data_IF_540420368580
#
_entry.id   IF_540420368580
#
_cell.length_a   1.000
_cell.length_b   1.000
_cell.length_c   1.000
_cell.angle_alpha   90.00
_cell.angle_beta   90.00
_cell.angle_gamma   90.00
#
_symmetry.space_group_name_H-M   'P 1'
#
loop_
_entity.id
_entity.type
_entity.pdbx_description
1 polymer ?
#
# COMPACT_ATOMS: atom_id res chain seq x y z
N UNK A 1 1.21 -30.36 13.95
CA UNK A 1 2.65 -30.78 13.36
C UNK A 1 2.42 -31.27 12.22
N UNK A 2 2.18 -32.82 12.73
CA UNK A 2 2.45 -33.58 11.42
C UNK A 2 2.25 -33.67 10.04
N UNK A 3 1.16 -32.87 9.71
CA UNK A 3 0.75 -31.94 8.30
C UNK A 3 2.12 -31.06 7.83
N UNK A 4 2.69 -29.94 8.75
CA UNK A 4 3.67 -29.15 8.47
C UNK A 4 5.06 -30.00 8.26
N UNK A 5 5.32 -31.42 9.10
CA UNK A 5 6.14 -31.84 9.12
C UNK A 5 6.27 -32.91 7.57
N UNK A 6 5.10 -33.24 6.70
CA UNK A 6 5.05 -33.96 5.75
C UNK A 6 5.28 -32.74 4.61
N UNK A 7 4.52 -31.75 4.89
CA UNK A 7 4.70 -30.77 3.38
C UNK A 7 6.04 -30.02 3.60
N UNK A 8 6.84 -29.60 4.45
CA UNK A 8 8.21 -29.54 4.42
C UNK A 8 9.01 -30.70 4.15
N UNK A 9 8.76 -32.11 4.68
CA UNK A 9 9.83 -32.82 4.30
C UNK A 9 10.04 -32.90 2.38
N UNK A 10 8.81 -32.69 1.90
CA UNK A 10 8.56 -32.96 0.39
C UNK A 10 9.56 -31.75 -0.13
N UNK A 11 9.66 -30.81 0.41
CA UNK A 11 10.66 -29.73 -0.09
C UNK A 11 12.17 -29.48 0.75
N UNK A 12 12.37 -30.87 1.22
CA UNK A 12 14.11 -31.17 1.76
C UNK A 12 14.02 -30.22 3.17
N UNK A 13 13.36 -29.90 3.69
CA UNK A 13 13.21 -28.54 4.67
C UNK A 13 12.52 -29.29 6.20
N UNK A 14 13.78 -29.09 7.13
CA UNK A 14 12.92 -29.49 8.33
C UNK A 14 12.51 -28.57 8.72
N UNK A 15 10.98 -28.85 9.80
CA UNK A 15 9.97 -28.15 10.43
C UNK A 15 10.15 -28.19 12.06
N UNK A 16 9.96 -27.74 13.32
CA UNK A 16 10.33 -28.04 14.52
C UNK A 16 9.59 -26.91 15.26
N UNK A 17 8.52 -27.80 15.99
CA UNK A 17 7.12 -27.15 17.00
C UNK A 17 7.97 -26.04 18.16
N UNK A 18 7.39 -25.22 18.17
CA UNK A 18 7.49 -24.24 19.29
C UNK A 18 6.57 -23.88 19.79
N UNK A 19 5.87 -24.31 21.34
CA UNK A 19 5.12 -24.04 21.91
C UNK A 19 5.03 -23.12 23.39
N UNK A 20 4.07 -21.99 23.23
CA UNK A 20 4.40 -20.89 24.24
C UNK A 20 3.17 -20.66 25.12
N UNK A 21 3.04 -19.65 26.16
CA UNK A 21 1.95 -19.59 27.13
C UNK A 21 2.24 -18.09 27.46
N UNK A 22 1.26 -17.08 27.71
CA UNK A 22 1.45 -16.02 28.48
C UNK A 22 2.43 -16.04 29.47
N UNK A 23 2.59 -16.92 30.58
CA UNK A 23 3.43 -17.00 31.54
C UNK A 23 5.00 -16.78 31.15
N UNK A 24 5.55 -17.57 29.95
CA UNK A 24 6.77 -17.17 29.44
C UNK A 24 7.19 -16.13 28.77
N UNK A 25 6.08 -15.45 27.97
CA UNK A 25 6.52 -13.87 28.07
C UNK A 25 6.22 -13.07 29.06
N UNK A 26 5.60 -13.48 30.21
CA UNK A 26 6.14 -12.42 31.67
C UNK A 26 7.57 -12.80 32.28
N UNK A 27 8.04 -13.87 31.79
CA UNK A 27 9.88 -13.61 32.22
C UNK A 27 10.36 -12.88 31.06
N UNK A 28 11.29 -11.80 31.37
CA UNK A 28 12.12 -10.80 30.86
C UNK A 28 13.11 -11.79 30.43
N UNK A 29 13.54 -12.93 30.75
CA UNK A 29 15.02 -13.47 29.78
C UNK A 29 14.35 -14.39 28.97
N UNK A 30 12.72 -14.36 28.61
CA UNK A 30 12.28 -15.41 27.78
C UNK A 30 12.34 -15.29 26.36
N UNK A 31 12.62 -13.82 26.26
CA UNK A 31 13.01 -13.50 24.66
C UNK A 31 14.20 -13.13 24.05
N UNK A 32 15.27 -13.23 25.05
CA UNK A 32 16.95 -13.72 25.04
C UNK A 32 16.79 -15.46 24.38
N UNK A 33 16.26 -16.08 25.70
CA UNK A 33 16.34 -17.59 25.04
C UNK A 33 16.02 -18.35 23.62
N UNK A 34 14.17 -17.59 23.44
CA UNK A 34 13.67 -17.79 22.16
C UNK A 34 14.47 -17.01 20.99
N UNK A 35 14.84 -16.35 20.98
CA UNK A 35 15.97 -15.65 19.87
C UNK A 35 17.11 -16.35 19.80
N UNK A 36 17.83 -17.04 20.79
CA UNK A 36 18.71 -17.84 20.93
C UNK A 36 18.00 -19.37 19.99
N UNK A 37 17.15 -19.77 20.57
CA UNK A 37 16.68 -21.00 19.99
C UNK A 37 16.50 -20.89 18.53
N UNK A 38 15.65 -19.75 17.96
CA UNK A 38 15.17 -19.22 17.01
C UNK A 38 16.72 -19.21 15.61
N UNK A 39 17.28 -18.56 16.23
CA UNK A 39 18.75 -18.45 15.62
C UNK A 39 19.40 -19.62 15.35
N UNK A 40 19.23 -20.45 16.32
CA UNK A 40 20.09 -22.10 16.08
C UNK A 40 19.17 -23.24 15.07
N UNK A 41 17.84 -22.74 15.14
CA UNK A 41 17.25 -23.38 14.11
C UNK A 41 17.17 -22.95 12.69
N UNK A 42 17.42 -21.61 13.19
CA UNK A 42 17.19 -21.22 11.48
C UNK A 42 19.31 -21.39 10.63
N UNK A 43 19.90 -21.86 11.56
CA UNK A 43 21.52 -21.57 11.42
C UNK A 43 21.67 -23.30 10.96
N UNK A 44 20.51 -24.34 11.14
CA UNK A 44 20.78 -25.44 10.91
C UNK A 44 19.49 -25.74 9.85
N UNK A 45 18.98 -24.71 9.54
CA UNK A 45 18.25 -24.59 7.98
C UNK A 45 16.67 -25.56 8.44
N UNK A 46 16.17 -25.34 9.87
CA UNK A 46 14.95 -25.39 10.80
C UNK A 46 13.77 -24.53 10.70
N UNK A 47 12.50 -24.30 9.63
CA UNK A 47 11.56 -23.58 10.46
C UNK A 47 10.72 -23.58 11.42
N UNK A 48 11.38 -22.83 12.44
CA UNK A 48 10.39 -22.78 13.72
C UNK A 48 8.60 -22.34 13.11
N UNK A 49 7.60 -23.98 13.60
CA UNK A 49 6.61 -23.65 13.95
C UNK A 49 5.99 -23.26 15.46
N UNK A 50 5.29 -22.01 15.43
CA UNK A 50 4.89 -21.82 16.48
C UNK A 50 3.46 -22.06 16.57
N UNK A 51 3.36 -22.23 17.96
CA UNK A 51 1.79 -22.29 18.45
C UNK A 51 1.42 -22.10 19.95
N UNK A 52 0.11 -21.50 20.44
CA UNK A 52 -0.45 -21.51 22.11
C UNK A 52 -0.69 -22.80 22.59
N UNK A 53 -0.07 -22.94 23.73
CA UNK A 53 0.46 -24.49 24.11
C UNK A 53 -1.37 -24.39 24.72
N UNK A 54 -2.39 -24.29 24.33
CA UNK A 54 -3.08 -24.81 24.44
C UNK A 54 -3.56 -25.93 25.68
N UNK A 55 -2.95 -26.71 25.62
CA UNK A 55 -3.19 -27.51 26.48
C UNK A 55 -2.42 -27.57 28.16
N UNK A 56 -2.01 -26.47 28.36
CA UNK A 56 -1.26 -26.38 29.58
C UNK A 56 -1.86 -25.21 29.93
N UNK A 57 -2.26 -24.28 29.28
CA UNK A 57 -2.73 -22.86 29.15
C UNK A 57 -3.73 -22.59 30.46
N UNK A 58 -3.49 -21.86 31.37
CA UNK A 58 -4.42 -21.67 32.45
C UNK A 58 -5.55 -20.51 32.51
N UNK A 59 -5.73 -20.52 30.86
CA UNK A 59 -7.17 -19.18 30.56
C UNK A 59 -7.91 -20.49 30.57
N UNK A 60 -9.21 -19.77 30.68
CA UNK A 60 -10.60 -20.95 31.00
C UNK A 60 -11.50 -20.28 30.34
N UNK A 61 -12.16 -20.70 28.83
CA UNK A 61 -13.59 -19.87 28.77
C UNK A 61 -14.53 -19.43 29.43
N UNK A 62 -15.42 -18.78 29.11
CA UNK A 62 -15.32 -17.31 28.01
C UNK A 62 -14.19 -16.99 28.46
N UNK A 63 -13.01 -16.62 27.62
CA UNK A 63 -12.21 -15.61 28.06
C UNK A 63 -12.38 -14.16 28.14
N UNK A 64 -13.20 -13.91 29.24
CA UNK A 64 -13.11 -12.53 30.27
C UNK A 64 -12.49 -11.77 30.97
N UNK A 65 -11.36 -12.94 30.95
CA UNK A 65 -9.63 -12.32 31.85
C UNK A 65 -9.23 -11.54 30.49
N UNK A 66 -9.07 -9.85 30.45
CA UNK A 66 -8.05 -9.38 29.79
C UNK A 66 -6.78 -9.13 30.81
N UNK A 67 -6.37 -10.00 31.50
CA UNK A 67 -4.77 -10.11 32.14
C UNK A 67 -3.53 -11.23 31.36
N UNK A 68 -4.24 -11.14 30.23
CA UNK A 68 -3.41 -12.30 29.59
C UNK A 68 -2.46 -11.56 28.32
N UNK A 69 -1.38 -11.54 28.08
CA UNK A 69 -0.66 -10.55 27.25
C UNK A 69 -1.16 -11.13 25.71
N UNK A 70 -1.33 -12.23 25.20
CA UNK A 70 -1.91 -11.78 23.42
C UNK A 70 -3.15 -13.20 23.95
N UNK A 71 -4.14 -12.48 23.03
CA UNK A 71 -5.63 -13.43 22.92
C UNK A 71 -6.00 -14.36 21.70
N UNK A 72 -5.30 -13.86 20.73
CA UNK A 72 -5.70 -14.82 19.42
C UNK A 72 -3.86 -15.10 18.87
N UNK A 73 -3.98 -15.85 17.76
CA UNK A 73 -3.18 -15.80 17.17
C UNK A 73 -2.32 -14.81 16.06
N UNK A 74 -3.32 -13.68 16.26
CA UNK A 74 -2.90 -12.50 15.67
C UNK A 74 -1.90 -11.43 16.23
N UNK A 75 -2.30 -11.46 17.71
CA UNK A 75 -1.88 -11.23 18.94
C UNK A 75 -0.23 -11.80 19.38
N UNK A 76 -0.28 -13.15 19.27
CA UNK A 76 0.67 -14.03 19.48
C UNK A 76 1.26 -13.51 18.04
N UNK A 77 1.67 -13.83 16.98
CA UNK A 77 2.00 -13.41 15.93
C UNK A 77 3.28 -11.81 15.84
N UNK A 78 2.16 -11.10 16.46
CA UNK A 78 3.14 -9.52 16.95
C UNK A 78 4.30 -9.48 17.76
N UNK A 79 3.57 -10.15 19.14
CA UNK A 79 4.52 -10.35 20.16
C UNK A 79 5.91 -11.15 19.89
N UNK A 80 5.68 -11.99 18.86
CA UNK A 80 6.71 -13.28 18.51
C UNK A 80 7.66 -12.48 17.61
N UNK A 81 6.69 -11.49 16.32
CA UNK A 81 7.79 -10.86 15.84
C UNK A 81 8.86 -10.02 16.64
N UNK A 82 8.19 -8.76 17.74
CA UNK A 82 8.59 -8.16 18.63
C UNK A 82 10.02 -8.88 18.82
N UNK A 83 9.20 -9.99 19.93
CA UNK A 83 10.71 -11.19 20.94
C UNK A 83 11.60 -11.23 19.96
N UNK A 84 11.76 -11.36 18.64
CA UNK A 84 12.66 -11.99 17.63
C UNK A 84 13.58 -11.57 16.82
N UNK A 85 12.93 -9.97 17.11
CA UNK A 85 13.58 -8.75 16.55
C UNK A 85 12.94 -8.93 14.53
N UNK A 86 11.74 -9.16 14.41
CA UNK A 86 11.32 -9.58 12.89
C UNK A 86 11.66 -8.42 12.07
N UNK A 87 12.24 -8.34 10.36
CA UNK A 87 12.01 -7.39 9.65
C UNK A 87 10.88 -7.26 8.94
N UNK A 88 10.06 -8.67 9.27
CA UNK A 88 8.41 -8.00 8.70
C UNK A 88 7.58 -8.85 9.30
N UNK A 89 6.56 -9.13 9.71
CA UNK A 89 5.54 -10.13 9.96
C UNK A 89 4.64 -9.90 8.88
N UNK A 90 4.42 -10.56 7.84
CA UNK A 90 3.21 -11.41 6.88
C UNK A 90 1.98 -11.77 7.54
N UNK A 91 0.46 -11.61 7.76
CA UNK A 91 -0.22 -12.01 8.20
C UNK A 91 -1.45 -12.23 6.92
N UNK A 92 -1.44 -13.97 7.17
CA UNK A 92 -2.30 -14.27 5.81
C UNK A 92 -3.87 -14.55 6.49
N UNK A 93 -4.99 -13.86 5.47
CA UNK A 93 -5.98 -13.58 5.86
C UNK A 93 -7.32 -14.08 4.85
N UNK A 94 -8.50 -14.72 4.96
CA UNK A 94 -9.24 -14.70 3.99
C UNK A 94 -9.72 -13.55 3.16
N UNK A 95 -9.73 -12.48 3.67
CA UNK A 95 -9.78 -11.28 2.36
C UNK A 95 -8.11 -10.61 2.26
N UNK A 96 -8.51 -9.69 0.86
CA UNK A 96 -7.33 -8.88 -0.29
C UNK A 96 -6.50 -8.12 0.86
N UNK A 97 -6.98 -7.49 1.83
CA UNK A 97 -6.63 -6.69 2.48
C UNK A 97 -7.33 -5.55 3.27
N UNK A 98 -7.17 -4.94 4.06
CA UNK A 98 -7.81 -3.96 4.60
C UNK A 98 -8.31 -2.39 3.24
N UNK A 99 -10.03 -2.16 3.20
CA UNK A 99 -10.83 -1.92 2.60
C UNK A 99 -10.89 -0.71 3.02
N UNK A 100 -11.55 -0.03 2.18
CA UNK A 100 -11.62 1.65 2.62
C UNK A 100 -12.79 1.78 2.96
N UNK A 101 -13.87 1.11 2.42
CA UNK A 101 -15.10 0.74 2.71
C UNK A 101 -15.59 -0.83 2.77
N UNK A 102 -16.83 -0.85 3.21
CA UNK A 102 -17.57 -2.77 3.30
C UNK A 102 -17.11 -3.32 1.87
N UNK A 103 -16.40 -4.18 2.02
CA UNK A 103 -16.03 -5.54 0.55
C UNK A 103 -17.23 -5.17 -0.67
N UNK A 104 -18.49 -5.20 -0.31
CA UNK A 104 -19.71 -5.20 -0.82
C UNK A 104 -19.60 -3.89 -1.52
N UNK A 105 -19.18 -3.02 -1.66
CA UNK A 105 -19.64 -1.58 -2.14
C UNK A 105 -18.71 -1.36 -3.48
N UNK A 106 -19.27 -1.12 -4.43
CA UNK A 106 -18.27 -1.30 -5.49
C UNK A 106 -17.44 -0.25 -5.23
N UNK A 107 -17.22 0.70 -4.74
CA UNK A 107 -16.13 2.28 -3.97
C UNK A 107 -15.30 1.97 -3.51
N UNK A 108 -15.68 0.55 -2.74
CA UNK A 108 -14.49 0.04 -1.60
C UNK A 108 -13.23 -0.06 -2.42
N UNK A 109 -12.00 0.10 -2.21
CA UNK A 109 -10.66 -0.23 -2.87
C UNK A 109 -9.85 -0.43 -1.42
N UNK A 110 -9.11 -1.58 -1.88
CA UNK A 110 -7.93 -1.78 -0.87
C UNK A 110 -7.22 -0.70 -0.48
N UNK A 111 -6.86 -0.74 0.78
CA UNK A 111 -5.69 0.32 1.17
C UNK A 111 -4.04 -0.42 0.98
N UNK A 112 -3.51 0.04 0.30
CA UNK A 112 -2.15 -0.90 0.03
C UNK A 112 -1.08 -0.11 1.32
N UNK A 113 -1.51 0.72 1.61
CA UNK A 113 -0.50 1.73 2.95
C UNK A 113 -1.57 2.07 3.69
N UNK A 114 -1.41 1.69 5.27
CA UNK A 114 -2.19 2.19 6.38
C UNK A 114 -1.62 3.19 6.77
N UNK A 115 -2.30 4.19 6.91
CA UNK A 115 -1.77 5.70 7.65
C UNK A 115 -2.96 5.43 8.95
N UNK A 116 -2.49 5.61 10.37
CA UNK A 116 -3.38 5.70 11.32
C UNK A 116 -4.42 7.08 10.69
N UNK A 117 -3.52 8.13 11.32
CA UNK A 117 -4.13 9.40 11.13
C UNK A 117 -4.96 9.77 9.66
N UNK A 118 -5.41 9.13 9.04
CA UNK A 118 -5.93 9.12 7.56
C UNK A 118 -6.97 8.25 7.89
N UNK A 119 -6.98 6.47 8.39
CA UNK A 119 -7.81 5.31 7.96
C UNK A 119 -8.32 5.01 9.76
N UNK A 120 -7.52 5.38 10.43
CA UNK A 120 -7.91 4.79 12.01
C UNK A 120 -8.91 5.35 12.33
N UNK A 121 -9.99 6.25 11.97
CA UNK A 121 -11.21 7.01 12.12
C UNK A 121 -11.88 6.91 11.02
N UNK A 122 -11.95 6.29 9.45
CA UNK A 122 -13.16 6.22 8.90
C UNK A 122 -13.52 4.85 8.69
N UNK A 123 -12.47 3.63 9.29
CA UNK A 123 -12.88 2.22 8.90
C UNK A 123 -13.90 1.61 10.43
N UNK A 124 -14.99 2.07 9.69
CA UNK A 124 -16.09 1.35 10.58
C UNK A 124 -15.47 -0.60 10.51
N UNK A 125 -15.19 -1.02 11.56
CA UNK A 125 -14.56 -2.43 11.09
C UNK A 125 -16.43 -3.14 11.42
N UNK A 126 -17.00 -4.08 10.13
CA UNK A 126 -17.92 -4.62 10.48
C UNK A 126 -18.11 -5.70 11.00
N UNK A 127 -19.23 -6.75 11.58
CA UNK A 127 -19.56 -7.62 12.40
C UNK A 127 -18.71 -8.79 12.04
N UNK A 128 -18.25 -9.37 13.25
CA UNK A 128 -17.02 -10.56 13.53
C UNK A 128 -17.54 -11.54 12.33
N UNK A 129 -16.76 -12.18 11.77
CA UNK A 129 -16.46 -13.26 10.45
C UNK A 129 -16.64 -14.68 11.39
N UNK A 130 -17.66 -15.36 10.75
CA UNK A 130 -18.07 -16.45 11.98
C UNK A 130 -16.97 -17.53 11.60
N UNK A 131 -15.61 -17.38 11.06
CA UNK A 131 -14.78 -18.62 11.05
C UNK A 131 -13.39 -18.11 11.82
N UNK A 132 -13.25 -17.11 12.46
CA UNK A 132 -12.33 -16.85 13.11
C UNK A 132 -12.47 -15.69 14.55
N UNK A 133 -11.61 -16.59 15.73
CA UNK A 133 -11.55 -15.99 16.97
C UNK A 133 -11.48 -14.36 16.88
N UNK A 134 -10.44 -13.62 16.07
CA UNK A 134 -10.07 -12.64 15.98
C UNK A 134 -10.42 -11.67 14.25
N UNK A 135 -10.87 -11.00 14.38
CA UNK A 135 -12.10 -10.43 13.24
C UNK A 135 -10.91 -9.02 12.43
N UNK A 136 -11.70 -8.72 11.57
CA UNK A 136 -10.60 -7.78 10.68
C UNK A 136 -10.12 -6.63 11.80
N UNK A 137 -10.93 -6.49 12.71
CA UNK A 137 -10.29 -5.42 13.77
C UNK A 137 -9.17 -5.49 14.62
N UNK A 138 -8.98 -7.11 15.17
CA UNK A 138 -8.24 -7.65 16.04
C UNK A 138 -7.08 -7.79 14.60
N UNK A 139 -6.97 -7.88 13.73
CA UNK A 139 -5.99 -7.95 13.00
C UNK A 139 -5.22 -6.76 12.63
N UNK A 140 -5.94 -5.96 12.33
CA UNK A 140 -5.56 -4.30 12.30
C UNK A 140 -4.82 -4.31 13.40
N UNK A 141 -5.80 -4.25 14.49
CA UNK A 141 -5.03 -4.07 15.69
C UNK A 141 -3.39 -4.49 16.16
N UNK A 142 -3.53 -5.33 16.34
CA UNK A 142 -2.21 -6.60 15.95
C UNK A 142 -0.72 -5.74 14.91
N UNK A 143 -1.53 -5.75 13.75
CA UNK A 143 -0.70 -4.83 12.86
C UNK A 143 0.15 -3.41 12.70
N UNK A 144 -1.21 -2.12 13.66
CA UNK A 144 -0.60 -1.43 14.11
C UNK A 144 0.34 -1.72 15.13
N UNK A 145 0.19 -2.52 16.36
CA UNK A 145 0.94 -3.06 17.23
C UNK A 145 2.19 -3.11 16.92
N UNK A 146 2.43 -4.51 16.11
CA UNK A 146 3.85 -4.45 15.10
C UNK A 146 4.32 -3.54 14.55
N UNK A 147 3.77 -2.42 13.74
CA UNK A 147 4.18 -1.23 13.10
C UNK A 147 4.80 -0.47 14.82
N UNK A 148 3.94 -0.25 15.61
CA UNK A 148 4.12 0.93 16.27
C UNK A 148 5.75 0.49 17.39
N UNK A 149 5.97 -1.03 17.44
CA UNK A 149 7.31 -1.39 18.01
C UNK A 149 7.82 -2.30 16.93
N UNK A 150 7.86 -1.17 15.99
CA UNK A 150 9.51 -1.14 14.91
C UNK A 150 9.25 -2.48 13.78
N UNK A 151 8.03 -3.27 13.76
CA UNK A 151 7.93 -4.62 13.09
C UNK A 151 6.71 -4.00 11.98
N UNK A 152 7.64 -3.55 10.66
CA UNK A 152 6.46 -3.73 9.60
C UNK A 152 5.66 -5.04 9.54
N UNK A 153 4.64 -4.56 9.16
CA UNK A 153 3.32 -5.47 9.30
C UNK A 153 2.80 -5.66 7.74
N UNK A 154 2.27 -6.46 6.95
CA UNK A 154 1.23 -6.40 5.96
C UNK A 154 0.12 -7.93 6.04
N UNK A 155 -0.83 -6.98 5.80
CA UNK A 155 -2.47 -8.36 5.87
C UNK A 155 -2.64 -7.98 4.06
N UNK A 156 -2.51 -9.70 4.30
CA UNK A 156 -2.67 -9.82 2.68
C UNK A 156 -3.22 -11.67 2.88
N UNK A 157 -4.28 -11.75 1.20
CA UNK A 157 -5.01 -12.86 1.11
C UNK A 157 -4.21 -14.12 1.06
N UNK A 158 -4.23 -15.13 1.68
CA UNK A 158 -3.41 -16.40 2.09
C UNK A 158 -4.25 -17.53 0.48
N UNK A 159 -5.16 -16.83 0.00
CA UNK A 159 -5.40 -17.81 -1.34
C UNK A 159 -4.80 -17.16 -2.62
N UNK A 160 -3.90 -16.15 -2.59
CA UNK A 160 -3.09 -15.29 -3.67
C UNK A 160 -2.22 -16.20 -3.64
N UNK A 161 -1.73 -17.23 -5.03
CA UNK A 161 -0.76 -17.44 -5.35
C UNK A 161 -0.04 -16.33 -5.31
N UNK A 162 1.85 -17.32 -4.94
CA UNK A 162 2.68 -16.26 -4.41
C UNK A 162 2.77 -15.14 -3.67
N UNK A 163 1.40 -14.85 -2.69
CA UNK A 163 1.44 -13.96 -2.34
C UNK A 163 2.86 -13.55 -1.03
N UNK A 164 3.57 -14.25 -0.55
CA UNK A 164 4.53 -14.49 0.27
C UNK A 164 5.51 -13.76 -0.20
N UNK A 165 5.83 -14.43 -1.76
CA UNK A 165 7.10 -14.54 -2.35
C UNK A 165 6.48 -12.70 -3.39
N UNK A 166 5.72 -11.93 -4.06
CA UNK A 166 5.55 -11.01 -4.03
C UNK A 166 5.62 -9.95 -3.11
N UNK A 167 5.10 -10.05 -1.81
CA UNK A 167 5.01 -9.23 -0.67
C UNK A 167 7.10 -9.11 -0.27
N UNK A 168 7.58 -10.03 -0.63
CA UNK A 168 9.11 -10.07 -0.46
C UNK A 168 9.85 -9.23 -1.74
N UNK A 169 9.41 -9.06 -2.86
CA UNK A 169 9.83 -8.41 -4.06
C UNK A 169 9.07 -7.11 -3.82
N UNK A 170 8.75 -6.88 -2.95
CA UNK A 170 8.20 -4.95 -2.98
C UNK A 170 6.52 -5.10 -3.82
N UNK A 171 6.01 -5.61 -4.06
CA UNK A 171 4.37 -5.47 -4.68
C UNK A 171 3.63 -5.13 -3.72
N UNK A 172 2.80 -4.24 -4.90
CA UNK A 172 1.45 -3.78 -3.56
C UNK A 172 0.59 -5.02 -3.19
N UNK A 173 1.03 -6.37 -2.35
CA UNK A 173 0.04 -7.12 -2.00
C UNK A 173 -0.83 -6.89 -0.59
N UNK A 174 -1.93 -6.75 -0.45
CA UNK A 174 -2.59 -6.40 0.34
C UNK A 174 -2.36 -5.15 0.78
N UNK A 175 -1.99 -5.01 2.45
CA UNK A 175 -2.29 -3.77 3.31
C UNK A 175 -1.04 -3.61 4.12
N UNK A 176 0.05 -2.83 3.64
CA UNK A 176 1.11 -2.32 4.42
C UNK A 176 1.21 -1.51 5.81
N UNK A 177 1.59 -2.07 7.03
CA UNK A 177 1.26 -0.67 8.25
C UNK A 177 2.84 -0.59 8.48
N UNK A 178 3.19 0.88 8.62
CA UNK A 178 4.46 1.26 8.70
C UNK A 178 4.58 2.61 9.68
N UNK A 179 4.92 2.13 11.08
CA UNK A 179 5.21 3.88 11.42
C UNK A 179 5.38 4.97 10.71
N UNK A 180 6.09 4.98 9.46
CA UNK A 180 6.62 6.33 8.77
C UNK A 180 6.44 6.01 7.58
N UNK A 181 4.71 5.41 7.63
CA UNK A 181 3.68 5.28 6.39
C UNK A 181 3.30 6.81 5.87
N UNK A 182 3.08 7.75 6.96
CA UNK A 182 2.54 9.04 6.77
C UNK A 182 3.28 9.92 6.33
N UNK A 183 5.16 9.26 5.84
CA UNK A 183 6.17 10.32 5.19
C UNK A 183 5.85 9.96 3.36
N UNK A 184 5.93 8.07 3.51
CA UNK A 184 6.07 7.83 2.11
C UNK A 184 4.78 8.35 1.48
N UNK A 185 3.86 8.64 1.96
CA UNK A 185 2.62 9.42 1.40
C UNK A 185 3.60 10.92 0.41
N UNK A 186 4.17 10.37 -0.47
CA UNK A 186 4.46 11.68 -1.24
C UNK A 186 3.75 11.28 -2.95
N UNK A 187 3.04 10.12 -2.95
CA UNK A 187 2.55 9.98 -4.31
C UNK A 187 1.30 10.30 -3.63
N UNK A 188 0.56 11.33 -4.64
CA UNK A 188 -0.75 12.06 -4.77
C UNK A 188 -0.73 10.73 -6.08
N UNK A 189 -1.11 9.42 -5.51
CA UNK A 189 -1.50 8.63 -6.88
C UNK A 189 -2.65 8.87 -7.34
N UNK A 190 -3.25 10.11 -7.67
CA UNK A 190 -4.38 10.43 -8.69
C UNK A 190 -4.56 9.58 -9.66
N UNK A 191 -5.23 8.39 -9.57
CA UNK A 191 -5.65 7.38 -10.57
C UNK A 191 -6.26 7.98 -12.19
N UNK A 192 -6.06 7.60 -13.23
CA UNK A 192 -6.30 7.65 -14.40
C UNK A 192 -7.92 8.22 -14.40
N UNK A 193 -8.56 7.84 -13.26
CA UNK A 193 -10.18 8.18 -13.37
C UNK A 193 -9.90 9.13 -13.09
N UNK A 194 -9.52 9.53 -11.71
CA UNK A 194 -9.93 11.05 -11.12
C UNK A 194 -9.14 11.87 -11.79
N UNK A 195 -8.11 11.38 -12.39
CA UNK A 195 -7.68 12.60 -13.71
C UNK A 195 -8.32 12.92 -14.78
N UNK A 196 -9.15 12.15 -14.96
CA UNK A 196 -10.31 12.03 -16.19
C UNK A 196 -11.67 12.95 -15.41
N UNK A 197 -11.79 12.67 -14.34
CA UNK A 197 -12.98 12.93 -13.63
C UNK A 197 -13.03 14.87 -13.43
N UNK A 198 -11.51 15.37 -13.19
CA UNK A 198 -11.05 16.37 -12.82
C UNK A 198 -10.75 17.15 -14.22
N UNK A 199 -9.80 16.53 -15.33
CA UNK A 199 -10.20 17.12 -16.49
C UNK A 199 -11.86 17.18 -16.96
N UNK A 200 -12.73 16.56 -17.13
CA UNK A 200 -14.07 16.82 -17.15
C UNK A 200 -14.66 18.06 -16.29
N UNK A 201 -14.45 18.54 -15.28
CA UNK A 201 -15.01 19.17 -14.43
C UNK A 201 -14.21 20.52 -14.85
N UNK A 202 -12.64 20.50 -14.49
CA UNK A 202 -12.07 21.84 -14.91
C UNK A 202 -12.69 22.16 -16.92
N UNK A 203 -12.79 21.37 -17.56
CA UNK A 203 -13.27 21.90 -18.67
C UNK A 203 -14.47 22.45 -18.93
N UNK A 204 -15.38 22.34 -18.08
CA UNK A 204 -17.11 22.98 -17.48
C UNK A 204 -16.36 24.65 -17.21
N UNK A 205 -15.68 24.45 -16.01
CA UNK A 205 -15.12 25.75 -15.81
C UNK A 205 -14.51 26.34 -16.52
N UNK A 206 -13.36 26.39 -17.39
CA UNK A 206 -12.88 26.77 -18.39
C UNK A 206 -13.72 27.65 -19.49
N UNK A 207 -14.98 27.12 -19.58
CA UNK A 207 -15.86 27.06 -20.59
C UNK A 207 -16.86 28.28 -20.45
N UNK A 208 -16.55 28.63 -18.89
CA UNK A 208 -17.37 29.87 -18.05
C UNK A 208 -16.46 31.08 -18.35
N UNK A 209 -15.51 31.05 -18.41
CA UNK A 209 -14.25 31.58 -18.26
C UNK A 209 -14.26 32.64 -19.12
N UNK A 210 -14.12 33.93 -18.96
CA UNK A 210 -13.93 35.04 -19.96
C UNK A 210 -12.90 34.83 -21.15
N UNK A 211 -12.48 35.21 -22.21
CA UNK A 211 -11.93 35.48 -23.21
C UNK A 211 -10.38 35.69 -22.53
N UNK A 212 -10.10 36.95 -21.82
CA UNK A 212 -8.42 37.16 -21.18
C UNK A 212 -8.42 35.95 -20.00
N UNK A 213 -9.35 35.77 -18.87
CA UNK A 213 -8.68 34.55 -18.35
C UNK A 213 -8.43 33.15 -19.02
N UNK A 214 -8.76 32.92 -19.89
CA UNK A 214 -8.50 32.03 -21.01
C UNK A 214 -6.90 31.83 -21.36
N UNK A 215 -6.43 33.40 -21.87
CA UNK A 215 -5.63 33.84 -22.48
C UNK A 215 -4.56 33.78 -21.37
N UNK A 216 -4.77 34.32 -19.97
CA UNK A 216 -3.69 34.40 -18.63
C UNK A 216 -3.96 33.15 -18.73
N UNK A 217 -4.26 32.00 -18.80
CA UNK A 217 -4.11 30.59 -18.33
C UNK A 217 -3.20 30.28 -19.30
N UNK A 218 -3.49 30.58 -20.51
CA UNK A 218 -2.42 29.75 -21.73
C UNK A 218 -0.82 30.57 -21.67
N UNK A 219 -1.10 31.95 -20.90
CA UNK A 219 0.66 32.90 -20.85
C UNK A 219 1.31 32.06 -20.16
N UNK A 220 0.13 31.71 -18.78
CA UNK A 220 0.93 30.85 -17.11
C UNK A 220 1.00 29.32 -17.39
N UNK A 221 0.73 29.05 -18.44
CA UNK A 221 1.16 27.81 -18.81
C UNK A 221 2.85 28.02 -19.02
N UNK A 222 2.48 28.64 -20.55
CA UNK A 222 4.17 28.63 -21.77
C UNK A 222 5.29 29.46 -20.52
N UNK A 223 5.19 30.05 -19.53
CA UNK A 223 5.71 30.92 -19.05
C UNK A 223 6.42 29.65 -18.23
N UNK A 224 5.55 29.18 -17.05
CA UNK A 224 5.62 27.86 -16.54
C UNK A 224 6.81 27.04 -17.42
N UNK A 225 6.45 26.27 -18.32
CA UNK A 225 7.51 25.26 -19.66
C UNK A 225 9.13 25.67 -19.44
N UNK A 226 9.14 26.69 -19.49
CA UNK A 226 9.75 28.26 -20.26
C UNK A 226 11.08 28.26 -18.47
N UNK A 227 10.00 28.00 -17.15
CA UNK A 227 10.83 28.27 -15.92
C UNK A 227 11.25 27.09 -15.62
N UNK A 228 10.90 26.08 -16.08
CA UNK A 228 11.17 24.87 -15.37
C UNK A 228 11.75 23.70 -16.88
N UNK A 229 12.14 24.44 -17.98
CA UNK A 229 12.52 22.99 -18.92
C UNK A 229 13.83 22.16 -18.24
N UNK A 230 14.67 22.66 -17.37
CA UNK A 230 15.95 22.14 -16.71
C UNK A 230 15.29 20.63 -15.93
N UNK A 231 14.13 20.97 -15.32
CA UNK A 231 13.73 19.84 -14.47
C UNK A 231 13.14 19.41 -15.23
N UNK A 232 11.81 19.32 -16.02
CA UNK A 232 11.06 18.62 -16.92
C UNK A 232 12.44 18.12 -17.25
N UNK A 233 13.39 17.97 -18.14
CA UNK A 233 14.37 17.03 -19.05
C UNK A 233 14.52 16.23 -17.94
N UNK A 234 15.30 16.78 -16.46
CA UNK A 234 15.80 15.86 -15.79
C UNK A 234 14.77 15.09 -15.27
N UNK A 235 13.65 15.31 -15.15
CA UNK A 235 12.74 13.67 -14.83
C UNK A 235 12.53 12.97 -15.81
N UNK A 236 12.48 13.71 -17.13
CA UNK A 236 12.13 12.96 -18.39
C UNK A 236 13.32 11.82 -18.25
N UNK A 237 14.78 12.35 -18.69
CA UNK A 237 16.13 11.41 -18.09
C UNK A 237 15.61 10.30 -17.26
N UNK A 238 15.17 10.74 -16.01
CA UNK A 238 14.72 9.53 -15.21
C UNK A 238 13.92 8.69 -15.12
N UNK A 239 13.02 8.98 -16.26
CA UNK A 239 11.73 8.07 -16.83
C UNK A 239 12.36 7.66 -18.01
N UNK A 240 13.20 7.89 -18.68
CA UNK A 240 13.52 7.40 -19.50
C UNK A 240 14.52 6.01 -19.27
N UNK A 241 15.56 6.06 -18.25
CA UNK A 241 16.55 5.18 -17.92
C UNK A 241 15.57 3.94 -16.91
N UNK A 242 14.48 4.38 -15.96
CA UNK A 242 13.18 3.53 -15.39
C UNK A 242 12.65 2.40 -16.81
N UNK A 243 12.54 3.28 -17.73
CA UNK A 243 11.76 2.50 -19.15
C UNK A 243 12.63 1.15 -19.51
N UNK A 244 14.23 1.68 -19.94
CA UNK A 244 15.00 1.00 -20.35
C UNK A 244 15.52 0.06 -19.42
N UNK A 245 15.26 0.05 -18.29
CA UNK A 245 15.66 -0.95 -17.15
C UNK A 245 13.88 -1.50 -17.22
N UNK A 246 13.20 -1.09 -17.17
CA UNK A 246 11.89 -2.11 -17.49
C UNK A 246 11.73 -3.05 -18.79
N UNK A 247 12.81 -2.71 -19.58
CA UNK A 247 12.69 -3.67 -20.74
C UNK A 247 11.90 -2.59 -22.30
N UNK A 248 11.75 -1.75 -22.20
CA UNK A 248 10.65 -1.39 -23.11
C UNK A 248 11.39 -0.99 -24.81
N UNK A 249 10.64 -1.50 -26.07
CA UNK A 249 11.91 -0.95 -27.08
C UNK A 249 12.00 0.43 -27.42
N UNK A 250 13.50 0.40 -27.85
CA UNK A 250 13.85 1.38 -28.15
C UNK A 250 13.33 2.43 -28.97
N UNK A 251 12.62 2.29 -30.05
CA UNK A 251 11.20 2.50 -30.67
C UNK A 251 10.98 3.39 -29.76
N UNK A 252 10.31 3.04 -28.62
CA UNK A 252 9.38 3.54 -27.61
C UNK A 252 10.27 4.70 -26.61
N UNK A 253 11.09 3.82 -26.66
CA UNK A 253 12.13 5.20 -25.59
C UNK A 253 12.59 6.22 -26.66
N UNK A 254 12.74 6.31 -27.81
CA UNK A 254 12.84 7.24 -28.80
C UNK A 254 11.85 8.51 -28.84
N UNK A 255 10.79 7.95 -28.83
CA UNK A 255 9.54 8.46 -28.83
C UNK A 255 9.56 9.65 -27.74
N UNK A 256 9.57 9.00 -26.87
CA UNK A 256 9.59 9.51 -25.36
C UNK A 256 10.71 11.02 -24.85
N UNK A 257 11.54 10.69 -25.59
CA UNK A 257 12.68 11.49 -25.42
C UNK A 257 12.00 13.28 -25.74
N UNK A 258 12.24 13.89 -24.64
CA UNK A 258 12.08 15.22 -24.66
C UNK A 258 13.81 16.09 -24.57
N UNK A 259 13.60 17.45 -25.85
CA UNK A 259 14.77 18.19 -25.86
C UNK A 259 14.95 19.58 -25.32
N UNK A 260 15.31 20.04 -25.05
CA UNK A 260 14.74 21.49 -24.63
C UNK A 260 14.26 22.47 -25.56
N UNK A 261 14.71 22.16 -26.75
CA UNK A 261 14.34 22.83 -28.00
C UNK A 261 12.48 22.67 -28.24
N UNK A 262 12.66 21.59 -27.92
CA UNK A 262 10.74 20.61 -28.50
C UNK A 262 10.11 21.71 -26.89
N UNK A 263 10.86 22.02 -25.60
CA UNK A 263 9.60 22.50 -24.76
C UNK A 263 9.41 24.23 -25.45
N UNK A 264 10.56 24.47 -25.62
CA UNK A 264 10.52 25.86 -25.99
C UNK A 264 9.64 26.07 -27.13
N UNK A 265 9.50 25.32 -28.44
CA UNK A 265 8.79 25.15 -29.37
C UNK A 265 7.35 25.22 -28.78
N UNK A 266 7.34 24.17 -28.04
CA UNK A 266 5.62 23.86 -27.49
C UNK A 266 5.32 25.07 -26.89
N UNK A 267 5.76 26.14 -26.19
CA UNK A 267 6.03 27.46 -25.04
C UNK A 267 5.21 28.46 -26.07
N UNK A 268 6.36 28.57 -27.30
CA UNK A 268 5.73 29.46 -28.31
C UNK A 268 4.42 28.87 -29.14
N UNK A 269 4.15 27.90 -28.93
CA UNK A 269 2.89 27.37 -29.70
C UNK A 269 1.86 27.79 -28.89
N UNK A 270 1.75 27.25 -27.62
CA UNK A 270 0.82 27.80 -26.31
C UNK A 270 0.73 29.51 -26.47
N UNK A 271 1.40 29.88 -26.53
CA UNK A 271 1.95 31.83 -26.64
C UNK A 271 0.95 31.86 -28.08
N UNK A 272 1.31 31.36 -29.23
CA UNK A 272 0.64 31.99 -30.41
C UNK A 272 -1.29 31.25 -30.37
N UNK A 273 -1.22 30.48 -29.42
CA UNK A 273 -2.94 30.09 -29.29
C UNK A 273 -3.05 31.14 -28.78
N UNK A 274 -3.19 31.59 -27.94
CA UNK A 274 -3.27 32.66 -26.81
C UNK A 274 -3.38 33.96 -27.07
N UNK A 275 -2.87 34.10 -28.57
CA UNK A 275 -2.82 35.12 -29.29
C UNK A 275 -3.92 35.29 -30.21
N UNK A 276 -4.46 33.97 -30.45
CA UNK A 276 -5.77 33.51 -31.78
C UNK A 276 -6.97 34.17 -30.94
N UNK A 277 -7.82 34.58 -31.71
CA UNK A 277 -9.30 35.38 -31.48
C UNK A 277 -10.41 33.93 -31.21
N UNK A 278 -10.84 34.47 -30.33
CA UNK A 278 -11.58 33.50 -29.44
C UNK A 278 -12.73 32.81 -30.74
N UNK A 279 -12.40 31.28 -30.55
CA UNK A 279 -13.76 31.08 -31.44
C UNK A 279 -14.46 30.35 -30.80
N UNK A 280 -14.82 30.68 -29.12
CA UNK A 280 -16.18 29.98 -28.64
C UNK A 280 -17.15 31.37 -28.70
N UNK A 281 -16.44 32.80 -27.97
CA UNK A 281 -17.09 33.78 -28.35
C UNK A 281 -18.25 34.36 -29.03
N UNK A 282 -18.33 33.91 -30.25
CA UNK A 282 -18.69 34.31 -31.29
C UNK A 282 -20.09 33.52 -31.57
N UNK A 283 -21.62 33.99 -30.65
CA UNK A 283 -22.67 32.89 -31.42
C UNK A 283 -23.35 33.65 -32.37
N UNK A 284 -23.32 32.76 -33.52
CA UNK A 284 -23.07 33.13 -35.20
C UNK A 284 -24.65 33.50 -35.45
N UNK A 285 -25.62 32.66 -34.62
CA UNK A 285 -27.15 33.06 -34.95
C UNK A 285 -28.27 32.02 -33.70
N UNK A 286 -29.17 32.51 -33.34
CA UNK A 286 -29.84 32.39 -32.20
C UNK A 286 -31.08 31.77 -32.94
N UNK A 287 -31.09 30.57 -33.50
CA UNK A 287 -32.62 29.98 -33.91
C UNK A 287 -33.30 29.78 -32.51
N UNK A 288 -34.20 30.53 -32.67
CA UNK A 288 -35.66 30.54 -31.84
C UNK A 288 -36.16 29.60 -32.71
N UNK A 289 -36.22 28.17 -32.05
CA UNK A 289 -37.24 26.96 -32.64
C UNK A 289 -38.70 27.33 -31.74
N UNK A 290 -39.65 27.30 -32.67
CA UNK A 290 -41.08 27.49 -32.63
C UNK A 290 -41.80 26.28 -31.69
#
# INVERSE_FOLDING_TARGET
MAIYDTLFSQLDVTSSQLLVTDRDFRDPSFGHQLRETVVSLLDLKVIPVFNENDAISTRRAPYEDSSGIFWDNDSLATLLAKELDADLLIMLSDVEGLYSGPPSDPQSKIIHTYINEKHGKLINFGEKSRVGRGGMQAKVAAAVTAASKGVPAVIASGFVTDSIIKIMRGEKIGTLFHNEANVWDCSKEVTTREMAVAAKDCSRHLQNLSSEERKKILLDIAGALDANVDLIISENEADLAAAQDSGYEKSLVARMTLKAGKITSLAESIRAIADMEDPISHTLKKTEGC
#
